data_IF_545482504589
#
_entry.id   IF_545482504589
#
_cell.length_a   1.000
_cell.length_b   1.000
_cell.length_c   1.000
_cell.angle_alpha   90.00
_cell.angle_beta   90.00
_cell.angle_gamma   90.00
#
_symmetry.space_group_name_H-M   'P 1'
#
loop_
_entity.id
_entity.type
_entity.pdbx_description
1 polymer ?
#
# COMPACT_ATOMS: atom_id res chain seq x y z
N UNK A 1 -30.66 -8.33 16.55
CA UNK A 1 -29.45 -7.16 16.63
C UNK A 1 -28.34 -7.86 16.17
N UNK A 2 -27.19 -8.07 15.03
CA UNK A 2 -26.19 -9.14 14.64
C UNK A 2 -25.05 -8.16 14.61
N UNK A 3 -24.15 -7.56 15.03
CA UNK A 3 -23.23 -6.72 15.08
C UNK A 3 -22.22 -7.19 14.37
N UNK A 4 -21.81 -6.96 12.92
CA UNK A 4 -21.05 -7.36 12.41
C UNK A 4 -19.55 -6.56 12.48
N UNK A 5 -18.84 -6.96 13.40
CA UNK A 5 -17.35 -6.55 13.59
C UNK A 5 -17.11 -7.05 12.57
N UNK A 6 -16.41 -5.58 11.56
CA UNK A 6 -15.54 -5.82 10.69
C UNK A 6 -14.20 -6.14 10.94
N UNK A 7 -13.31 -6.42 10.86
CA UNK A 7 -11.86 -6.58 11.06
C UNK A 7 -11.05 -6.14 9.69
N UNK A 8 -10.72 -4.23 10.25
CA UNK A 8 -9.74 -3.92 9.84
C UNK A 8 -8.82 -4.37 9.85
N UNK A 9 -8.29 -4.51 8.77
CA UNK A 9 -6.78 -5.51 8.00
C UNK A 9 -6.65 -4.35 6.83
N UNK A 10 -6.10 -3.13 6.51
CA UNK A 10 -5.66 -2.65 5.95
C UNK A 10 -4.20 -2.93 5.51
N UNK A 11 -4.25 -3.98 4.33
CA UNK A 11 -2.69 -4.17 3.93
C UNK A 11 -2.37 -3.00 2.76
N UNK A 12 -1.45 -2.51 3.28
CA UNK A 12 -0.84 -1.86 1.74
C UNK A 12 0.31 -2.64 1.03
N UNK A 13 -0.21 -3.36 -0.04
CA UNK A 13 0.87 -3.46 -0.84
C UNK A 13 1.92 -2.61 -1.91
N UNK A 14 3.47 -3.12 -1.46
CA UNK A 14 4.46 -2.42 -2.53
C UNK A 14 4.48 -3.25 -3.91
N UNK A 15 4.55 -3.00 -5.16
CA UNK A 15 5.23 -2.99 -5.91
C UNK A 15 6.52 -2.87 -6.82
N UNK A 16 7.46 -3.11 -6.11
CA UNK A 16 9.20 -2.87 -6.49
C UNK A 16 9.12 -3.50 -8.13
N UNK A 17 9.23 -2.22 -8.65
CA UNK A 17 9.72 -2.37 -10.12
C UNK A 17 10.74 -3.05 -10.28
N UNK A 18 10.95 -4.22 -10.40
CA UNK A 18 12.55 -5.09 -10.68
C UNK A 18 12.81 -4.50 -12.51
N UNK A 19 13.86 -3.80 -12.70
CA UNK A 19 14.44 -3.88 -13.78
C UNK A 19 14.46 -5.55 -14.35
N UNK A 20 14.32 -5.65 -15.86
CA UNK A 20 14.97 -6.67 -16.39
C UNK A 20 16.00 -6.70 -16.95
N UNK A 21 17.14 -7.83 -17.06
CA UNK A 21 18.13 -8.26 -17.40
C UNK A 21 17.87 -7.79 -18.86
N UNK A 22 18.89 -7.16 -19.50
CA UNK A 22 19.37 -6.61 -20.96
C UNK A 22 19.87 -8.10 -21.63
N UNK A 23 18.72 -8.29 -22.44
CA UNK A 23 19.15 -9.39 -23.28
C UNK A 23 20.52 -9.50 -24.49
N UNK A 24 21.37 -10.32 -23.88
CA UNK A 24 22.82 -9.98 -24.47
C UNK A 24 24.04 -10.99 -23.54
N UNK A 25 24.23 -12.03 -24.39
CA UNK A 25 25.20 -12.90 -23.96
C UNK A 25 25.17 -14.04 -22.96
N UNK A 26 26.17 -14.82 -23.39
CA UNK A 26 26.07 -16.42 -23.89
C UNK A 26 25.66 -17.82 -22.63
N UNK A 27 25.18 -18.98 -23.11
CA UNK A 27 25.37 -19.57 -21.93
C UNK A 27 26.60 -20.49 -22.11
N UNK A 28 26.83 -21.35 -21.39
CA UNK A 28 27.20 -22.73 -20.83
C UNK A 28 28.55 -22.97 -19.66
N UNK A 29 28.08 -24.02 -19.30
CA UNK A 29 29.67 -24.30 -18.34
C UNK A 29 28.69 -25.08 -17.10
N UNK A 30 28.26 -26.12 -17.28
CA UNK A 30 28.06 -26.85 -15.79
C UNK A 30 29.68 -28.02 -15.71
N UNK A 31 30.14 -28.01 -15.20
CA UNK A 31 31.08 -29.82 -15.17
C UNK A 31 31.23 -29.53 -13.86
N UNK A 32 30.65 -31.00 -13.04
CA UNK A 32 31.41 -31.72 -12.52
C UNK A 32 30.16 -33.09 -12.63
N UNK A 33 31.23 -34.26 -13.81
CA UNK A 33 31.36 -35.35 -14.12
C UNK A 33 31.97 -36.08 -13.26
N UNK A 34 31.53 -37.27 -12.59
CA UNK A 34 31.33 -38.58 -13.24
C UNK A 34 31.09 -39.41 -12.34
N UNK A 35 29.88 -40.66 -12.78
CA UNK A 35 30.12 -42.27 -13.10
C UNK A 35 28.59 -43.14 -13.24
N UNK A 36 28.49 -43.27 -14.60
CA UNK A 36 27.88 -44.29 -15.03
C UNK A 36 27.36 -45.62 -13.94
N UNK A 37 26.41 -46.04 -14.36
CA UNK A 37 25.71 -47.85 -14.20
C UNK A 37 24.23 -48.02 -14.55
N UNK A 38 23.64 -48.78 -15.39
CA UNK A 38 22.64 -48.42 -15.74
C UNK A 38 22.01 -49.82 -15.57
N UNK A 39 20.71 -49.89 -15.71
CA UNK A 39 19.83 -50.90 -16.10
C UNK A 39 18.32 -51.93 -14.80
N UNK A 40 17.86 -51.52 -15.72
CA UNK A 40 16.28 -52.91 -15.23
C UNK A 40 15.65 -53.12 -13.79
N UNK A 41 14.37 -52.51 -14.07
CA UNK A 41 13.42 -53.99 -13.31
C UNK A 41 12.95 -53.87 -11.98
N UNK A 42 11.54 -53.05 -11.96
CA UNK A 42 10.63 -54.32 -10.84
C UNK A 42 11.09 -53.90 -9.52
N UNK A 43 10.25 -52.92 -8.86
CA UNK A 43 9.61 -53.15 -7.12
C UNK A 43 8.78 -52.46 -7.05
N UNK A 44 7.69 -52.99 -7.10
CA UNK A 44 6.11 -52.43 -6.58
C UNK A 44 6.54 -52.44 -4.94
N UNK A 45 5.91 -51.49 -4.23
CA UNK A 45 5.79 -51.46 -2.76
C UNK A 45 4.45 -51.28 -2.70
N UNK A 46 4.03 -52.45 -2.30
CA UNK A 46 2.92 -52.38 -1.82
C UNK A 46 2.17 -51.69 -0.53
N UNK A 47 0.98 -51.42 -0.68
CA UNK A 47 0.71 -50.22 0.54
C UNK A 47 -0.93 -50.59 0.94
N UNK A 48 -1.08 -51.77 1.19
CA UNK A 48 -2.27 -52.71 1.48
C UNK A 48 -2.99 -51.80 2.87
N UNK A 49 -3.91 -50.91 2.62
CA UNK A 49 -4.13 -50.25 3.88
C UNK A 49 -5.08 -49.67 4.10
N UNK A 50 -6.85 -50.56 3.78
CA UNK A 50 -7.95 -49.97 4.29
C UNK A 50 -8.81 -49.06 2.82
N UNK A 51 -9.57 -49.65 2.25
CA UNK A 51 -10.56 -48.74 1.52
C UNK A 51 -11.91 -48.79 2.83
N UNK A 52 -11.71 -47.89 3.61
CA UNK A 52 -12.74 -47.49 3.78
C UNK A 52 -13.90 -46.69 2.88
N UNK A 53 -14.72 -46.95 2.20
CA UNK A 53 -15.71 -46.45 1.28
C UNK A 53 -16.15 -45.09 1.87
N UNK A 54 -16.15 -44.00 1.28
CA UNK A 54 -17.14 -42.55 2.29
C UNK A 54 -17.48 -42.83 0.83
N UNK A 55 -19.20 -43.48 0.63
CA UNK A 55 -20.45 -43.02 -0.30
C UNK A 55 -20.37 -41.71 0.32
N UNK A 56 -20.08 -40.38 -0.12
CA UNK A 56 -20.53 -39.35 0.36
C UNK A 56 -20.95 -38.43 -0.87
N UNK A 57 -21.91 -38.63 -1.61
CA UNK A 57 -22.81 -37.46 -2.64
C UNK A 57 -22.84 -36.23 -2.23
N UNK A 58 -22.18 -35.77 -1.58
CA UNK A 58 -21.36 -34.20 -1.53
C UNK A 58 -21.73 -33.88 -2.73
N UNK A 59 -22.46 -33.52 -3.37
CA UNK A 59 -21.89 -32.36 -4.48
C UNK A 59 -21.17 -31.17 -3.69
N UNK A 60 -19.85 -31.22 -4.20
CA UNK A 60 -19.07 -30.16 -3.90
C UNK A 60 -19.28 -28.56 -4.29
N UNK A 61 -19.76 -27.73 -3.23
CA UNK A 61 -20.30 -26.87 -3.49
C UNK A 61 -19.15 -25.87 -4.78
N UNK A 62 -19.80 -24.87 -5.99
CA UNK A 62 -19.29 -25.07 -7.08
C UNK A 62 -18.18 -24.07 -6.24
N UNK A 63 -17.22 -24.17 -6.71
CA UNK A 63 -15.60 -23.44 -6.39
C UNK A 63 -16.31 -21.97 -7.08
N UNK A 64 -16.35 -20.74 -5.99
CA UNK A 64 -16.88 -19.50 -7.01
C UNK A 64 -15.28 -19.26 -7.64
N UNK A 65 -14.93 -19.23 -8.56
CA UNK A 65 -14.09 -18.50 -9.22
C UNK A 65 -14.28 -16.57 -9.13
N UNK A 66 -13.00 -16.87 -8.11
CA UNK A 66 -12.68 -15.40 -7.63
C UNK A 66 -11.52 -15.36 -8.72
N UNK A 67 -11.81 -13.88 -8.95
CA UNK A 67 -10.67 -13.26 -9.96
C UNK A 67 -11.26 -11.91 -9.82
N UNK A 68 -9.82 -10.96 -10.26
CA UNK A 68 -10.03 -9.56 -10.85
C UNK A 68 -9.97 -9.34 -12.23
N UNK A 69 -11.20 -8.42 -12.29
CA UNK A 69 -11.30 -7.63 -13.39
C UNK A 69 -10.79 -6.37 -13.43
N UNK A 70 -9.63 -5.85 -14.53
CA UNK A 70 -9.07 -4.23 -14.91
C UNK A 70 -10.18 -3.83 -15.89
N UNK A 71 -11.02 -2.73 -14.84
CA UNK A 71 -11.60 -1.61 -14.96
C UNK A 71 -10.66 -0.21 -15.21
N UNK A 72 -10.07 -0.38 -15.06
CA UNK A 72 -9.12 0.97 -14.73
C UNK A 72 -9.42 2.28 -15.72
N UNK A 73 -9.17 1.79 -17.06
CA UNK A 73 -9.41 2.72 -18.04
C UNK A 73 -10.76 3.11 -18.38
N UNK A 74 -11.53 2.26 -17.88
CA UNK A 74 -13.20 2.57 -18.39
C UNK A 74 -13.81 3.47 -17.18
N UNK A 75 -13.13 3.27 -16.18
CA UNK A 75 -13.31 4.21 -14.95
C UNK A 75 -12.47 6.30 -14.91
N UNK A 76 -11.72 5.81 -15.99
CA UNK A 76 -10.72 6.91 -15.97
C UNK A 76 -10.09 7.49 -14.43
N UNK A 77 -10.11 6.58 -13.21
CA UNK A 77 -8.70 6.03 -12.60
C UNK A 77 -7.65 5.91 -12.55
N UNK A 78 -7.12 6.02 -14.02
CA UNK A 78 -5.64 5.34 -14.78
C UNK A 78 -4.30 6.73 -14.79
N UNK A 79 -4.45 6.94 -13.14
CA UNK A 79 -3.72 8.52 -12.86
C UNK A 79 -2.16 7.35 -13.30
N UNK A 80 -1.48 8.52 -14.10
CA UNK A 80 -0.36 8.10 -14.75
C UNK A 80 0.98 8.92 -14.08
N UNK A 81 1.72 8.36 -13.48
CA UNK A 81 2.98 9.38 -12.78
C UNK A 81 3.91 9.31 -13.60
N UNK A 82 4.37 10.56 -13.88
CA UNK A 82 5.21 11.15 -14.54
C UNK A 82 6.70 11.18 -14.11
N UNK A 83 8.15 10.84 -14.73
CA UNK A 83 9.05 11.07 -13.96
C UNK A 83 9.93 11.98 -14.82
N UNK A 84 10.68 13.01 -14.23
CA UNK A 84 11.00 13.89 -14.64
C UNK A 84 12.52 13.02 -15.52
N UNK A 85 13.53 13.47 -16.54
CA UNK A 85 14.81 12.35 -17.10
C UNK A 85 15.42 12.69 -16.66
N UNK A 86 15.57 12.44 -14.95
CA UNK A 86 16.84 12.60 -13.76
C UNK A 86 16.42 11.47 -12.79
N UNK A 87 16.21 10.23 -12.96
CA UNK A 87 16.06 9.15 -11.93
C UNK A 87 17.52 9.34 -11.24
N UNK A 88 17.95 10.37 -10.21
CA UNK A 88 19.05 10.83 -9.15
C UNK A 88 19.31 10.55 -8.23
N UNK A 89 17.75 10.69 -7.53
CA UNK A 89 17.81 10.56 -5.81
C UNK A 89 16.81 8.58 -6.45
N UNK A 90 17.47 8.12 -4.69
CA UNK A 90 16.79 6.76 -4.33
C UNK A 90 15.51 6.98 -3.97
N UNK A 91 15.34 8.22 -3.46
CA UNK A 91 13.65 8.62 -3.84
C UNK A 91 12.55 8.45 -4.80
N UNK A 92 13.30 8.42 -6.05
CA UNK A 92 12.57 8.66 -7.22
C UNK A 92 12.32 7.22 -7.55
N UNK A 93 12.18 5.82 -6.83
CA UNK A 93 12.11 5.03 -7.11
C UNK A 93 10.82 4.15 -6.19
N UNK A 94 10.84 5.54 -5.02
CA UNK A 94 9.61 5.26 -4.07
C UNK A 94 8.22 5.23 -4.81
N UNK A 95 7.65 4.48 -5.18
CA UNK A 95 6.37 4.23 -5.92
C UNK A 95 4.69 4.63 -4.95
N UNK A 96 3.84 4.98 -6.44
CA UNK A 96 2.70 5.51 -5.52
C UNK A 96 2.07 4.40 -4.71
N UNK A 97 1.20 5.39 -3.96
CA UNK A 97 0.52 4.44 -3.06
C UNK A 97 -1.10 4.90 -4.06
N UNK A 98 -2.20 4.60 -2.96
CA UNK A 98 -4.03 5.15 -3.12
C UNK A 98 -4.41 4.46 -1.56
N UNK A 99 -5.03 5.32 -1.31
CA UNK A 99 -5.66 5.19 -0.05
C UNK A 99 -7.28 4.92 -0.65
N UNK A 100 -8.36 4.31 -0.39
CA UNK A 100 -9.69 4.29 0.04
C UNK A 100 -10.47 5.04 0.95
N UNK A 101 -10.69 6.31 0.52
CA UNK A 101 -11.17 7.21 1.85
C UNK A 101 -13.19 7.42 1.64
N UNK A 102 -13.57 7.65 2.52
CA UNK A 102 -15.31 8.14 3.20
C UNK A 102 -14.74 9.62 3.16
N UNK A 103 -14.97 10.42 1.94
CA UNK A 103 -14.68 11.97 2.43
C UNK A 103 -16.20 12.77 3.11
N UNK A 104 -17.49 12.00 2.43
CA UNK A 104 -18.61 12.57 2.76
C UNK A 104 -19.68 12.35 3.50
N UNK A 105 -18.81 11.02 4.06
CA UNK A 105 -19.82 10.03 5.16
C UNK A 105 -20.97 8.99 4.25
N UNK A 106 -20.96 9.53 2.55
CA UNK A 106 -21.70 8.99 1.57
C UNK A 106 -21.14 7.92 0.35
N UNK A 107 -22.09 6.55 0.58
CA UNK A 107 -21.09 5.45 -0.92
C UNK A 107 -21.13 6.18 -2.16
N UNK A 108 -20.73 5.99 -3.11
CA UNK A 108 -19.81 4.90 -2.58
C UNK A 108 -18.05 5.78 -2.15
N UNK A 109 -17.49 4.64 -1.79
CA UNK A 109 -15.98 5.47 -1.22
C UNK A 109 -15.47 6.01 -2.37
N UNK A 110 -14.30 6.91 -1.95
CA UNK A 110 -13.30 7.57 -2.77
C UNK A 110 -12.27 7.20 -2.61
N UNK A 111 -11.31 7.99 -3.75
CA UNK A 111 -9.86 7.55 -4.25
C UNK A 111 -9.03 8.87 -3.57
N UNK A 112 -7.84 8.61 -2.70
CA UNK A 112 -6.94 9.12 -2.55
C UNK A 112 -5.57 8.86 -3.50
N UNK A 113 -4.89 9.68 -4.49
CA UNK A 113 -3.62 9.39 -5.24
C UNK A 113 -2.59 10.37 -5.16
N UNK A 114 -1.75 9.89 -3.53
CA UNK A 114 -0.32 10.90 -3.72
C UNK A 114 0.58 10.50 -5.10
N UNK A 115 0.85 12.26 -4.89
CA UNK A 115 1.65 12.21 -6.32
C UNK A 115 3.00 12.94 -6.15
N UNK A 116 3.90 12.58 -6.25
CA UNK A 116 5.30 13.78 -6.47
C UNK A 116 5.65 14.38 -7.55
N UNK A 117 6.83 15.51 -7.50
CA UNK A 117 7.51 15.43 -8.81
C UNK A 117 6.66 17.11 -9.61
N UNK A 118 6.61 17.43 -8.46
CA UNK A 118 5.39 18.87 -8.42
C UNK A 118 4.13 18.52 -9.50
N UNK A 119 3.67 17.13 -9.69
CA UNK A 119 2.73 16.64 -9.62
C UNK A 119 1.22 16.75 -8.49
N UNK A 120 0.42 17.64 -8.87
CA UNK A 120 -0.16 17.39 -7.50
C UNK A 120 -0.95 16.21 -7.50
N UNK A 121 -1.52 15.61 -6.02
CA UNK A 121 -1.84 14.52 -5.78
C UNK A 121 -3.49 14.83 -6.03
N UNK A 122 -4.21 13.58 -6.41
CA UNK A 122 -5.27 13.40 -6.67
C UNK A 122 -6.65 12.73 -5.83
N UNK A 123 -7.84 13.36 -5.27
CA UNK A 123 -8.85 12.94 -4.69
C UNK A 123 -10.17 12.73 -5.48
N UNK A 124 -10.42 11.49 -6.16
CA UNK A 124 -11.43 11.01 -6.51
C UNK A 124 -12.89 10.94 -5.85
N UNK A 125 -13.79 11.49 -6.02
CA UNK A 125 -14.57 11.24 -5.40
C UNK A 125 -16.00 10.73 -6.10
N UNK A 126 -16.62 9.88 -5.37
CA UNK A 126 -17.85 9.29 -5.94
C UNK A 126 -18.97 9.50 -6.15
N UNK A 127 -19.54 9.52 -7.73
CA UNK A 127 -20.72 10.56 -7.71
C UNK A 127 -22.05 9.19 -8.04
N UNK A 128 -21.51 8.31 -8.19
CA UNK A 128 -22.28 6.70 -8.38
C UNK A 128 -21.39 5.87 -8.14
N UNK A 129 -21.46 4.54 -8.25
CA UNK A 129 -20.66 3.73 -8.51
C UNK A 129 -19.88 3.37 -9.64
N UNK A 130 -18.98 3.20 -9.56
CA UNK A 130 -17.55 3.34 -10.40
C UNK A 130 -17.86 4.55 -10.96
N UNK A 131 -17.92 5.42 -10.47
CA UNK A 131 -17.55 7.06 -11.26
C UNK A 131 -17.30 8.01 -10.53
N UNK A 132 -16.23 8.75 -10.86
CA UNK A 132 -15.54 9.59 -9.92
C UNK A 132 -15.03 11.05 -10.30
N UNK A 133 -14.98 12.20 -9.86
CA UNK A 133 -14.64 13.20 -10.37
C UNK A 133 -13.46 13.34 -9.44
N UNK A 134 -12.68 14.80 -10.08
CA UNK A 134 -10.92 14.86 -9.34
C UNK A 134 -12.04 15.97 -8.45
N UNK A 135 -11.36 16.16 -7.68
CA UNK A 135 -11.73 17.21 -6.58
C UNK A 135 -10.21 17.89 -5.55
N UNK A 136 -9.69 16.99 -5.67
CA UNK A 136 -7.90 17.69 -4.43
C UNK A 136 -8.45 18.80 -4.53
N UNK A 137 -8.26 20.08 -4.96
CA UNK A 137 -8.13 21.40 -4.79
C UNK A 137 -9.41 21.99 -4.41
N UNK A 138 -10.37 21.91 -4.56
CA UNK A 138 -11.52 22.54 -4.14
C UNK A 138 -11.80 21.67 -2.74
N UNK A 139 -11.25 20.63 -2.22
CA UNK A 139 -11.22 19.92 -0.97
C UNK A 139 -10.26 20.34 0.17
N UNK A 140 -9.39 21.03 -0.68
CA UNK A 140 -8.41 21.82 0.55
C UNK A 140 -6.78 20.81 0.40
N UNK A 141 -6.82 19.81 -0.52
CA UNK A 141 -5.68 18.74 -1.11
C UNK A 141 -4.54 19.33 -2.35
N UNK A 142 -5.05 20.38 -2.70
CA UNK A 142 -4.30 20.88 -3.77
C UNK A 142 -2.26 21.26 -3.49
N UNK A 143 -2.31 21.30 -2.12
CA UNK A 143 -0.58 21.39 -2.14
C UNK A 143 -0.44 19.97 -0.83
N UNK A 144 -0.46 19.04 -1.05
CA UNK A 144 0.05 18.16 -0.16
C UNK A 144 1.42 17.82 0.05
N UNK A 145 2.00 18.34 -0.61
CA UNK A 145 3.67 18.18 -1.09
C UNK A 145 4.11 17.31 -1.72
N UNK A 146 5.17 16.91 -1.36
CA UNK A 146 5.52 15.20 -2.48
C UNK A 146 5.11 13.73 -1.92
N UNK A 147 4.46 13.27 -2.08
CA UNK A 147 3.84 12.30 -1.33
C UNK A 147 3.40 10.94 -2.21
N UNK A 148 4.06 10.09 -1.24
CA UNK A 148 4.57 8.37 -2.22
C UNK A 148 3.06 7.63 -1.70
N UNK A 149 2.31 7.99 -0.33
CA UNK A 149 1.66 7.14 -0.01
C UNK A 149 0.46 7.88 1.12
N UNK A 150 -0.33 7.53 1.98
CA UNK A 150 -1.07 7.53 2.66
C UNK A 150 -1.95 6.65 3.25
N UNK A 151 -2.78 7.39 4.63
CA UNK A 151 -3.35 6.31 5.05
C UNK A 151 -4.65 7.22 5.74
N UNK A 152 -5.93 6.56 5.27
CA UNK A 152 -7.42 6.96 5.45
C UNK A 152 -7.49 6.53 6.79
N UNK A 153 -8.31 7.00 7.93
CA UNK A 153 -8.47 6.90 9.13
C UNK A 153 -9.86 8.14 9.55
N UNK A 154 -10.43 7.80 10.77
CA UNK A 154 -10.90 8.52 11.57
C UNK A 154 -10.32 8.47 12.42
N UNK A 155 -9.62 9.93 12.47
CA UNK A 155 -8.94 10.29 13.45
C UNK A 155 -9.17 11.07 15.22
N UNK A 156 -10.54 10.99 15.26
CA UNK A 156 -11.02 11.94 16.29
C UNK A 156 -12.21 11.42 16.29
N UNK A 157 -12.59 10.10 16.06
CA UNK A 157 -13.89 8.87 16.08
C UNK A 157 -15.25 9.83 15.92
N UNK A 158 -14.65 10.92 14.91
CA UNK A 158 -16.47 11.70 14.31
C UNK A 158 -17.12 11.08 13.45
N UNK A 159 -16.82 9.57 12.48
CA UNK A 159 -17.01 9.29 11.18
C UNK A 159 -16.41 9.60 10.10
N UNK A 160 -15.97 10.91 10.15
CA UNK A 160 -15.30 11.12 9.13
C UNK A 160 -13.93 10.64 8.32
N UNK A 161 -13.22 9.96 7.13
CA UNK A 161 -12.28 9.86 7.65
C UNK A 161 -10.88 10.60 7.14
N UNK A 162 -9.59 11.01 8.05
CA UNK A 162 -8.89 11.93 7.92
C UNK A 162 -7.97 11.40 6.85
N UNK A 163 -6.97 12.23 6.68
CA UNK A 163 -5.90 11.74 5.73
C UNK A 163 -4.31 12.24 6.32
N UNK A 164 -3.83 11.11 6.66
CA UNK A 164 -2.46 11.12 6.48
C UNK A 164 -1.62 10.76 5.34
N UNK A 165 -0.48 11.82 4.85
CA UNK A 165 0.17 11.71 3.89
C UNK A 165 1.78 11.82 4.31
N UNK A 166 2.57 10.70 3.58
CA UNK A 166 3.91 10.42 3.46
C UNK A 166 4.60 10.26 2.24
N UNK A 167 6.07 11.05 2.50
CA UNK A 167 6.71 10.70 1.23
C UNK A 167 8.02 11.95 1.65
N UNK A 168 8.58 11.55 0.58
CA UNK A 168 10.23 12.65 1.06
C UNK A 168 9.96 14.08 1.63
N UNK A 169 10.39 14.58 2.56
CA UNK A 169 10.20 15.18 3.67
C UNK A 169 8.85 15.79 3.98
N UNK A 170 7.60 14.80 3.63
CA UNK A 170 6.27 14.67 3.91
C UNK A 170 5.80 13.99 4.97
N UNK A 171 5.66 14.23 5.92
CA UNK A 171 5.03 13.55 6.95
C UNK A 171 3.32 14.59 7.45
N UNK A 172 2.26 14.67 6.81
CA UNK A 172 1.05 15.38 7.04
C UNK A 172 0.06 14.68 7.25
N UNK A 173 -0.85 15.35 8.58
CA UNK A 173 -2.02 14.95 9.21
C UNK A 173 -2.73 16.22 8.17
N UNK A 174 -4.28 15.91 7.71
CA UNK A 174 -5.20 16.31 7.67
C UNK A 174 -6.32 16.21 8.02
N UNK A 175 -6.90 16.93 8.83
CA UNK A 175 -7.93 16.54 9.18
C UNK A 175 -9.22 16.91 8.38
N UNK A 176 -10.51 16.16 8.24
CA UNK A 176 -11.20 16.40 7.41
C UNK A 176 -12.79 16.61 8.13
N UNK A 177 -13.05 18.00 8.03
CA UNK A 177 -14.22 18.19 8.28
C UNK A 177 -15.59 18.69 7.83
N UNK A 178 -16.31 17.70 7.49
CA UNK A 178 -17.43 17.69 6.56
C UNK A 178 -17.13 17.79 4.85
N UNK A 179 -15.97 16.87 4.54
CA UNK A 179 -15.51 16.93 3.49
C UNK A 179 -14.31 17.96 3.04
N UNK A 180 -14.25 18.56 3.62
CA UNK A 180 -12.92 19.60 3.56
C UNK A 180 -11.52 19.39 4.35
N UNK A 181 -10.50 19.45 3.73
CA UNK A 181 -9.38 18.91 4.98
C UNK A 181 -8.55 19.76 4.85
N UNK A 182 -8.05 20.17 5.88
CA UNK A 182 -7.03 21.23 6.92
C UNK A 182 -5.86 20.29 7.32
N UNK A 183 -5.10 20.98 6.64
CA UNK A 183 -3.31 20.33 7.73
C UNK A 183 -3.54 20.81 8.85
N UNK A 184 -2.64 19.87 9.96
CA UNK A 184 -2.70 19.75 11.04
C UNK A 184 -1.29 19.20 11.71
N UNK A 185 -0.45 20.62 11.12
CA UNK A 185 1.46 20.22 11.77
C UNK A 185 1.15 20.19 12.79
N UNK A 186 -0.04 20.72 14.22
CA UNK A 186 0.12 20.82 15.39
C UNK A 186 -0.06 19.25 16.09
N UNK A 187 -0.82 18.67 15.61
CA UNK A 187 -0.85 16.93 15.48
C UNK A 187 0.13 16.26 15.33
N UNK A 188 1.39 16.50 15.19
CA UNK A 188 2.54 15.92 14.94
C UNK A 188 3.69 16.48 15.52
N UNK A 189 3.61 16.82 16.78
CA UNK A 189 4.84 17.70 17.63
C UNK A 189 5.67 16.93 17.50
N UNK A 190 7.36 17.52 16.83
CA UNK A 190 8.44 17.09 17.33
C UNK A 190 8.56 15.82 16.27
N UNK A 191 8.06 15.79 15.27
CA UNK A 191 8.00 14.98 14.00
C UNK A 191 8.55 16.09 12.93
N UNK A 192 10.17 15.54 12.66
CA UNK A 192 10.60 16.92 11.56
C UNK A 192 10.08 16.49 10.08
N UNK A 193 10.13 17.06 9.23
CA UNK A 193 9.97 16.66 8.05
C UNK A 193 11.68 16.71 7.08
N UNK A 194 12.23 16.42 7.67
CA UNK A 194 13.72 15.71 7.22
C UNK A 194 13.65 14.77 6.27
N UNK A 195 12.97 13.61 7.27
CA UNK A 195 12.94 12.05 6.69
C UNK A 195 12.07 11.80 5.77
N UNK A 196 12.17 10.67 5.05
CA UNK A 196 11.49 10.41 4.26
C UNK A 196 10.99 8.81 5.29
N UNK A 197 9.52 9.29 4.73
CA UNK A 197 8.70 7.85 5.76
C UNK A 197 8.21 7.22 4.45
N UNK A 198 7.64 6.11 4.82
CA UNK A 198 6.80 5.24 4.01
C UNK A 198 5.49 5.18 4.29
N UNK A 199 5.16 3.88 4.41
CA UNK A 199 3.51 3.24 4.53
C UNK A 199 3.29 3.75 6.32
N UNK A 200 1.95 3.94 6.71
CA UNK A 200 1.39 3.93 8.07
C UNK A 200 0.45 3.13 8.55
N UNK A 201 0.25 2.86 9.57
CA UNK A 201 -0.47 2.33 9.90
C UNK A 201 -1.75 2.50 11.16
N UNK A 202 -2.81 2.72 11.45
CA UNK A 202 -3.19 3.36 12.60
C UNK A 202 -3.92 1.74 13.25
N UNK A 203 -3.85 1.88 14.72
CA UNK A 203 -4.61 0.82 15.31
C UNK A 203 -4.75 1.45 17.19
N UNK A 204 -5.16 1.21 17.78
CA UNK A 204 -5.28 1.07 19.11
C UNK A 204 -5.13 0.40 19.55
N UNK A 205 -3.46 0.75 19.78
CA UNK A 205 -2.04 0.14 20.41
C UNK A 205 -1.80 0.19 22.03
N UNK A 206 -2.49 1.07 22.28
CA UNK A 206 -1.79 1.23 24.39
C UNK A 206 -3.15 0.58 25.09
N UNK A 207 -4.71 0.55 23.89
CA UNK A 207 -6.03 0.28 24.65
C UNK A 207 -6.83 1.34 24.99
N UNK A 208 -6.44 2.56 24.64
CA UNK A 208 -7.13 3.28 25.23
C UNK A 208 -8.11 3.70 24.40
N UNK A 209 -8.67 2.82 23.79
CA UNK A 209 -9.86 3.38 22.88
C UNK A 209 -9.43 4.64 21.54
N UNK A 210 -8.26 4.68 21.43
CA UNK A 210 -7.88 5.64 20.56
C UNK A 210 -7.01 5.17 19.39
N UNK A 211 -6.57 6.03 17.83
CA UNK A 211 -6.34 5.27 16.49
C UNK A 211 -4.85 5.54 17.08
N UNK A 212 -3.90 4.86 17.37
CA UNK A 212 -1.93 5.42 17.18
C UNK A 212 -1.74 5.41 16.02
N UNK A 213 -0.94 5.68 15.77
CA UNK A 213 0.07 5.74 14.53
C UNK A 213 0.95 4.55 14.37
N UNK A 214 1.99 4.06 13.47
CA UNK A 214 2.92 3.44 13.17
C UNK A 214 2.92 4.09 11.83
N UNK A 215 4.55 4.56 11.83
CA UNK A 215 5.03 4.89 10.52
C UNK A 215 6.33 4.72 9.86
N UNK A 216 6.22 3.74 9.11
CA UNK A 216 7.76 3.15 8.06
C UNK A 216 8.77 4.48 8.11
N UNK A 217 9.97 4.31 8.63
CA UNK A 217 10.97 5.05 8.59
C UNK A 217 12.00 4.41 7.25
N UNK A 218 12.08 5.35 6.68
CA UNK A 218 13.07 4.65 5.11
C UNK A 218 14.92 5.52 5.46
N UNK A 219 14.66 6.49 5.21
CA UNK A 219 15.94 7.73 5.05
C UNK A 219 15.88 8.86 5.69
N UNK A 220 16.98 9.98 5.71
CA UNK A 220 17.15 10.73 6.12
C UNK A 220 16.78 11.86 5.59
N UNK A 221 17.11 11.71 4.12
CA UNK A 221 16.63 12.87 2.96
C UNK A 221 17.73 13.93 2.86
N UNK A 222 18.47 14.04 3.46
CA UNK A 222 19.94 15.26 3.34
C UNK A 222 20.69 14.76 2.38
N UNK A 223 21.08 13.58 2.14
CA UNK A 223 22.30 13.56 1.25
C UNK A 223 22.01 12.00 0.54
N UNK A 224 22.58 12.30 -0.86
CA UNK A 224 21.91 11.13 -1.96
C UNK A 224 22.81 10.29 -1.73
N UNK A 225 24.39 11.07 -1.09
CA UNK A 225 25.57 10.19 -0.99
C UNK A 225 25.67 9.52 -0.33
N UNK A 226 25.12 9.73 0.73
CA UNK A 226 25.10 8.64 2.57
C UNK A 226 24.24 7.78 2.24
N UNK A 227 23.12 7.39 1.44
CA UNK A 227 22.43 6.06 0.97
C UNK A 227 22.95 5.37 1.41
N UNK A 228 24.38 4.68 0.98
CA UNK A 228 24.89 3.52 1.24
C UNK A 228 25.67 3.25 2.57
N UNK A 229 25.92 4.48 3.12
CA UNK A 229 26.75 4.98 4.51
C UNK A 229 26.23 5.32 5.64
N UNK A 230 24.99 5.80 5.69
CA UNK A 230 24.15 6.06 6.65
C UNK A 230 22.92 4.95 6.85
N UNK A 231 22.20 4.77 7.73
CA UNK A 231 21.57 3.77 8.34
C UNK A 231 19.81 4.47 7.88
N UNK A 232 18.90 4.05 7.89
CA UNK A 232 17.73 4.75 7.66
C UNK A 232 16.79 5.17 8.84
N UNK A 233 15.92 5.98 8.63
CA UNK A 233 14.97 6.79 9.88
C UNK A 233 14.22 5.56 10.43
N UNK A 234 14.63 5.39 12.17
CA UNK A 234 13.80 4.04 12.65
C UNK A 234 12.22 4.54 12.31
N UNK A 235 11.37 3.72 12.38
CA UNK A 235 10.09 3.77 12.26
C UNK A 235 9.61 4.45 13.76
N UNK A 236 8.22 5.50 13.30
CA UNK A 236 7.51 5.86 14.72
C UNK A 236 6.83 5.81 14.87
N UNK A 237 6.51 4.95 15.96
CA UNK A 237 5.25 5.01 16.90
C UNK A 237 4.51 6.29 17.52
N UNK A 238 3.20 6.46 16.86
CA UNK A 238 3.26 7.89 17.84
C UNK A 238 1.51 7.44 18.43
N UNK A 239 1.62 7.65 19.88
CA UNK A 239 0.57 7.66 20.78
C UNK A 239 -0.05 8.42 20.77
N UNK A 240 -1.71 8.47 20.68
CA UNK A 240 -2.33 9.47 20.43
C UNK A 240 -2.77 9.84 22.08
N UNK A 241 -3.14 11.20 22.43
CA UNK A 241 -2.77 11.83 23.36
C UNK A 241 -3.60 12.98 23.54
N UNK A 242 -5.11 12.90 24.53
CA UNK A 242 -5.75 13.93 24.64
C UNK A 242 -5.39 15.13 25.95
#
# INVERSE_FOLDING_TARGET
>A
MLSILRPLALVCLFAVGCAEPVEGTPTVGTDAAAAEGGTTADGAIDAGGDSAAIDGGGTLAPVRELWFEDVTEMLGVDVTRTFGQSVREPADNLAGGVCVIDVDGVPPLDLFVPLRFHQSSRLLVGSAPLSYQEEAASRGLASVGDATACLAFDMEGDGDDDLLVTGPGTLSLFENVAGQFMKRPELLPGVGTKAVYGMASAADLDGDGDLDLVVAGYYDGLDPMTYMTMGGEPNLLLLRKD
#
